data_IF_693783615612
#
_entry.id   IF_693783615612
#
_cell.length_a   1.000
_cell.length_b   1.000
_cell.length_c   1.000
_cell.angle_alpha   90.00
_cell.angle_beta   90.00
_cell.angle_gamma   90.00
#
_symmetry.space_group_name_H-M   'P 1'
#
loop_
_entity.id
_entity.type
_entity.pdbx_description
1 polymer ?
#
# COMPACT_ATOMS: atom_id res chain seq x y z
N UNK A 1 5.65 8.71 35.84
CA UNK A 1 6.65 9.49 35.14
C UNK A 1 6.67 8.33 33.48
N UNK A 2 6.12 9.09 32.77
CA UNK A 2 6.08 8.19 31.27
C UNK A 2 7.19 8.61 30.59
N UNK A 3 8.02 8.01 30.13
CA UNK A 3 8.90 7.74 29.11
C UNK A 3 8.92 8.16 27.66
N UNK A 4 9.15 9.41 27.20
CA UNK A 4 9.36 10.30 26.18
C UNK A 4 9.87 9.02 25.24
N UNK A 5 9.41 8.45 24.22
CA UNK A 5 10.67 7.42 23.48
C UNK A 5 10.32 8.88 22.32
N UNK A 6 11.59 8.54 21.93
CA UNK A 6 12.21 9.80 20.34
C UNK A 6 11.94 9.06 19.24
N UNK A 7 10.98 9.74 18.77
CA UNK A 7 10.46 9.84 17.17
C UNK A 7 12.09 9.62 16.74
N UNK A 8 12.35 8.99 15.75
CA UNK A 8 13.64 9.01 14.75
C UNK A 8 13.35 10.39 14.29
N UNK A 9 14.70 10.89 13.26
CA UNK A 9 14.23 12.01 12.70
C UNK A 9 14.01 11.90 11.09
N UNK A 10 12.98 12.44 11.08
CA UNK A 10 12.06 12.14 9.76
C UNK A 10 13.41 12.45 8.59
N UNK A 11 14.08 11.63 8.34
CA UNK A 11 15.08 11.77 7.13
C UNK A 11 14.56 11.78 5.46
N UNK A 12 14.09 12.82 5.77
CA UNK A 12 13.79 13.20 3.99
C UNK A 12 14.95 12.69 2.96
N UNK A 13 14.61 11.71 2.36
CA UNK A 13 15.39 11.36 1.23
C UNK A 13 15.99 12.52 0.44
N UNK A 14 17.46 12.51 -0.26
CA UNK A 14 17.69 13.93 -0.87
C UNK A 14 16.70 14.24 -1.87
N UNK A 15 16.00 15.29 -2.23
CA UNK A 15 15.06 15.78 -3.13
C UNK A 15 15.55 15.64 -4.56
N UNK A 16 15.53 14.62 -5.24
CA UNK A 16 15.83 14.83 -6.85
C UNK A 16 13.96 15.26 -7.14
N UNK A 17 13.93 15.64 -7.65
CA UNK A 17 12.38 16.47 -8.06
C UNK A 17 11.44 15.03 -8.77
N UNK A 18 11.19 14.65 -8.12
CA UNK A 18 10.64 13.44 -8.52
C UNK A 18 8.57 13.80 -9.18
N UNK A 19 8.66 14.04 -10.29
CA UNK A 19 6.95 14.56 -10.52
C UNK A 19 5.98 13.03 -10.02
N UNK A 20 4.66 13.83 -10.38
CA UNK A 20 4.05 13.04 -10.31
C UNK A 20 3.87 11.89 -11.69
N UNK A 21 4.31 12.36 -12.34
CA UNK A 21 4.35 11.59 -14.28
C UNK A 21 4.86 10.31 -13.92
N UNK A 22 6.40 10.33 -13.18
CA UNK A 22 7.02 9.80 -12.71
C UNK A 22 6.69 7.79 -11.95
N UNK A 23 5.78 8.52 -11.02
CA UNK A 23 4.91 7.93 -10.03
C UNK A 23 3.81 6.70 -10.52
N UNK A 24 3.10 8.12 -11.62
CA UNK A 24 2.39 7.27 -12.34
C UNK A 24 2.34 6.02 -13.60
N UNK A 25 4.34 6.88 -14.18
CA UNK A 25 4.30 5.87 -15.35
C UNK A 25 5.14 4.28 -14.39
N UNK A 26 5.59 4.85 -13.33
CA UNK A 26 5.96 3.24 -12.67
C UNK A 26 4.93 2.38 -12.23
N UNK A 27 3.77 2.83 -11.67
CA UNK A 27 2.58 2.05 -11.37
C UNK A 27 2.30 1.49 -12.68
N UNK A 28 1.61 2.06 -13.79
CA UNK A 28 1.76 1.82 -15.06
C UNK A 28 2.45 0.26 -15.80
N UNK A 29 3.33 0.98 -15.43
CA UNK A 29 4.63 -0.63 -16.25
C UNK A 29 4.61 -1.68 -15.35
N UNK A 30 4.48 -1.56 -13.80
CA UNK A 30 3.71 -2.43 -13.15
C UNK A 30 2.50 -3.03 -13.36
N UNK A 31 1.62 -2.98 -13.85
CA UNK A 31 0.40 -3.63 -14.29
C UNK A 31 -0.91 -2.92 -13.43
N UNK A 32 -0.46 -1.65 -12.38
CA UNK A 32 -0.84 -1.38 -11.30
C UNK A 32 -2.21 -0.40 -12.17
N UNK A 33 -3.64 -0.20 -11.82
CA UNK A 33 -4.53 0.06 -12.15
C UNK A 33 -4.52 1.57 -11.55
N UNK A 34 -4.72 2.44 -12.07
CA UNK A 34 -5.71 4.28 -11.10
C UNK A 34 -6.39 4.66 -11.54
N UNK A 35 -7.46 5.23 -10.78
CA UNK A 35 -8.87 5.57 -10.91
C UNK A 35 -8.46 6.95 -10.17
N UNK A 36 -8.48 7.97 -10.92
CA UNK A 36 -9.05 9.15 -9.94
C UNK A 36 -10.99 9.73 -9.73
N UNK A 37 -10.52 9.94 -9.04
CA UNK A 37 -12.38 10.83 -8.58
C UNK A 37 -11.73 12.15 -8.33
N UNK A 38 -13.09 13.00 -8.95
CA UNK A 38 -12.59 14.38 -9.03
C UNK A 38 -13.75 14.60 -7.60
N UNK A 39 -13.20 15.36 -6.93
CA UNK A 39 -14.11 15.84 -5.50
C UNK A 39 -14.03 17.47 -5.14
N UNK A 40 -13.58 18.17 -5.85
CA UNK A 40 -13.65 19.73 -5.51
C UNK A 40 -15.11 20.14 -5.04
N UNK A 41 -15.05 20.79 -4.41
CA UNK A 41 -16.25 21.78 -3.81
C UNK A 41 -15.59 22.92 -4.36
N UNK A 42 -16.41 23.70 -5.37
CA UNK A 42 -17.09 24.74 -6.00
C UNK A 42 -16.38 26.28 -4.63
N UNK A 43 -17.43 25.87 -3.93
CA UNK A 43 -17.18 26.82 -2.65
C UNK A 43 -16.32 26.52 -1.82
N UNK A 44 -15.20 25.56 -1.73
CA UNK A 44 -13.32 26.10 -1.03
C UNK A 44 -12.51 26.46 -2.45
N UNK A 45 -12.94 26.25 -3.85
CA UNK A 45 -11.86 26.52 -4.43
C UNK A 45 -10.67 25.18 -4.39
N UNK A 46 -10.59 24.66 -3.85
CA UNK A 46 -9.41 23.87 -3.72
C UNK A 46 -9.33 22.41 -4.20
N UNK A 47 -8.63 21.92 -5.15
CA UNK A 47 -8.68 20.63 -5.58
C UNK A 47 -8.55 19.52 -5.05
N UNK A 48 -9.00 18.80 -4.53
CA UNK A 48 -8.98 17.53 -4.44
C UNK A 48 -9.63 16.29 -5.01
N UNK A 49 -9.00 15.40 -4.74
CA UNK A 49 -9.02 13.94 -5.98
C UNK A 49 -8.97 12.38 -5.09
N UNK A 50 -9.27 11.82 -5.34
CA UNK A 50 -9.03 9.99 -4.40
C UNK A 50 -8.52 9.68 -5.48
N UNK A 51 -7.41 9.21 -5.46
CA UNK A 51 -6.95 7.72 -6.11
C UNK A 51 -6.96 6.54 -5.43
N UNK A 52 -7.74 5.81 -6.03
CA UNK A 52 -8.08 4.35 -6.19
C UNK A 52 -7.41 3.51 -6.95
N UNK A 53 -6.75 1.94 -6.72
CA UNK A 53 -6.20 0.80 -6.97
C UNK A 53 -7.06 -0.28 -6.37
N UNK A 54 -7.18 -1.26 -7.43
CA UNK A 54 -7.86 -2.52 -6.90
C UNK A 54 -6.47 -3.74 -6.66
N UNK A 55 -5.64 -3.17 -6.87
CA UNK A 55 -4.28 -3.63 -6.99
C UNK A 55 -3.16 -3.10 -5.50
N UNK A 56 -3.12 -2.06 -5.29
CA UNK A 56 -3.07 -1.03 -3.87
C UNK A 56 -3.22 -1.75 -2.53
N UNK A 57 -1.93 -2.50 -1.91
CA UNK A 57 -2.57 -2.33 -0.42
C UNK A 57 -2.82 -1.11 0.40
N UNK A 58 -3.87 -1.32 1.27
CA UNK A 58 -3.64 -0.55 2.49
C UNK A 58 -2.54 -0.78 3.51
N UNK A 59 -2.07 0.19 4.54
CA UNK A 59 -1.38 -0.58 5.24
C UNK A 59 -1.85 -0.96 6.57
N UNK A 60 -3.34 -0.43 6.77
CA UNK A 60 -4.03 -1.27 7.74
C UNK A 60 -4.63 -2.92 7.21
N UNK A 61 -4.82 -3.56 8.03
CA UNK A 61 -5.10 -5.42 7.90
C UNK A 61 -6.04 -5.20 7.02
N UNK A 62 -6.18 -5.69 5.89
CA UNK A 62 -7.68 -5.98 4.85
C UNK A 62 -7.09 -7.75 4.78
N UNK A 63 -7.96 -8.11 5.58
CA UNK A 63 -8.12 -10.05 5.81
C UNK A 63 -8.74 -10.49 4.21
N UNK A 64 -9.08 -9.88 3.01
CA UNK A 64 -9.05 -10.71 1.83
C UNK A 64 -8.37 -11.70 1.27
N UNK A 65 -9.06 -13.05 0.92
CA UNK A 65 -7.88 -14.05 0.72
C UNK A 65 -6.97 -13.89 -0.36
N UNK A 66 -7.14 -12.73 -1.19
CA UNK A 66 -6.26 -12.48 -2.75
C UNK A 66 -5.10 -11.49 -2.25
N UNK A 67 -5.27 -10.98 -0.87
CA UNK A 67 -3.77 -10.16 -0.35
C UNK A 67 -3.55 -10.90 0.71
N UNK A 68 -4.30 -11.67 1.75
CA UNK A 68 -3.84 -11.81 3.01
C UNK A 68 -2.96 -13.04 2.85
N UNK A 69 -3.39 -13.92 1.43
CA UNK A 69 -2.44 -14.77 1.41
C UNK A 69 -1.51 -15.09 0.27
N UNK A 70 -1.66 -13.70 -0.15
CA UNK A 70 -0.39 -13.08 -1.19
C UNK A 70 1.28 -12.97 -0.86
N UNK A 71 2.07 -13.43 -1.28
CA UNK A 71 3.29 -14.08 -1.27
C UNK A 71 4.01 -11.94 -0.59
N UNK A 72 3.98 -12.19 0.80
CA UNK A 72 4.73 -10.39 0.65
C UNK A 72 6.55 -10.87 0.99
N UNK A 73 7.57 -10.55 0.28
CA UNK A 73 9.03 -10.47 0.41
C UNK A 73 9.26 -10.01 1.19
N UNK A 74 8.57 -9.50 2.43
CA UNK A 74 8.71 -8.81 3.56
C UNK A 74 8.55 -9.86 5.02
N UNK A 75 7.31 -10.92 4.30
CA UNK A 75 7.33 -11.96 5.28
C UNK A 75 8.49 -12.64 5.42
N UNK A 76 8.80 -12.67 6.92
CA UNK A 76 10.35 -13.21 7.69
C UNK A 76 9.19 -14.69 8.10
N UNK A 77 8.31 -15.44 8.01
CA UNK A 77 7.78 -16.60 7.45
C UNK A 77 8.20 -17.49 7.06
N UNK A 78 9.33 -18.56 7.50
CA UNK A 78 10.25 -19.10 6.67
C UNK A 78 8.87 -20.11 5.96
N UNK A 79 9.52 -20.09 4.46
CA UNK A 79 8.27 -20.60 3.17
C UNK A 79 8.23 -22.08 4.32
N UNK A 80 7.07 -22.69 4.34
CA UNK A 80 6.76 -23.98 4.32
C UNK A 80 5.39 -23.92 3.57
N UNK A 81 5.69 -24.28 2.19
CA UNK A 81 4.85 -25.12 1.28
C UNK A 81 3.70 -24.15 0.83
N UNK A 82 3.39 -24.53 -0.53
CA UNK A 82 2.07 -24.24 -1.04
C UNK A 82 0.98 -24.59 0.30
N UNK A 83 0.42 -23.92 0.53
CA UNK A 83 -1.09 -24.07 1.18
C UNK A 83 -2.17 -25.51 0.92
N UNK A 84 -2.01 -25.90 -0.50
CA UNK A 84 -2.25 -27.16 -0.92
C UNK A 84 -1.68 -28.42 0.11
N UNK A 85 -0.95 -28.48 1.05
CA UNK A 85 0.22 -29.52 1.72
C UNK A 85 -0.28 -29.38 3.16
N UNK A 86 -1.38 -28.47 3.32
CA UNK A 86 -1.81 -28.53 4.82
C UNK A 86 -3.00 -29.40 4.66
N UNK A 87 -3.41 -30.09 5.75
CA UNK A 87 -4.52 -30.63 5.96
C UNK A 87 -5.53 -30.24 6.54
N UNK A 88 -6.55 -30.00 5.59
CA UNK A 88 -7.63 -29.41 6.11
C UNK A 88 -8.39 -29.92 7.15
N UNK A 89 -7.78 -28.92 8.32
CA UNK A 89 -8.40 -29.73 9.24
C UNK A 89 -9.82 -29.42 9.45
N UNK A 90 -11.11 -30.30 9.25
CA UNK A 90 -12.76 -30.53 9.76
C UNK A 90 -12.69 -30.02 11.01
N UNK A 91 -13.03 -29.49 11.33
CA UNK A 91 -14.21 -29.40 13.08
C UNK A 91 -15.66 -29.78 12.64
#
# INVERSE_FOLDING_TARGET
>A
MASIQQVAPNRSPPAGERDLSDVLNALAHRGIDLWFAEMTRAEFGIPVFRALSTLLCHYKPRFAPARLLAPDARDLSCGAGSPADQPLLLI
#
